data_IF_016124580608
#
_entry.id   IF_016124580608
#
_cell.length_a   1.000
_cell.length_b   1.000
_cell.length_c   1.000
_cell.angle_alpha   90.00
_cell.angle_beta   90.00
_cell.angle_gamma   90.00
#
_symmetry.space_group_name_H-M   'P 1'
#
loop_
_entity.id
_entity.type
_entity.pdbx_description
1 polymer ?
#
# COMPACT_ATOMS: atom_id res chain seq x y z
N UNK A 1 -20.07 13.91 28.75
CA UNK A 1 -18.45 14.84 28.37
C UNK A 1 -17.11 14.17 28.79
N UNK A 2 -17.21 12.82 29.48
CA UNK A 2 -15.60 12.11 29.30
C UNK A 2 -15.55 11.59 28.22
N UNK A 3 -16.56 10.54 27.59
CA UNK A 3 -16.46 10.19 26.35
C UNK A 3 -15.86 11.36 25.03
N UNK A 4 -16.23 12.32 25.02
CA UNK A 4 -15.87 13.28 24.16
C UNK A 4 -14.73 13.87 24.53
N UNK A 5 -14.57 14.32 25.73
CA UNK A 5 -12.81 14.70 25.97
C UNK A 5 -12.04 13.20 25.39
N UNK A 6 -12.38 11.81 25.77
CA UNK A 6 -11.45 11.23 25.78
C UNK A 6 -11.02 10.92 24.33
N UNK A 7 -12.40 11.33 23.11
CA UNK A 7 -11.79 11.98 22.09
C UNK A 7 -11.10 12.47 21.35
N UNK A 8 -11.46 13.46 21.94
CA UNK A 8 -10.62 15.07 21.85
C UNK A 8 -9.15 15.08 22.19
N UNK A 9 -9.06 14.57 23.27
CA UNK A 9 -7.56 14.54 23.74
C UNK A 9 -6.81 13.23 22.61
N UNK A 10 -7.60 11.81 22.39
CA UNK A 10 -6.88 10.60 21.22
C UNK A 10 -6.63 11.58 19.84
N UNK A 11 -8.26 12.62 19.28
CA UNK A 11 -7.30 13.32 18.00
C UNK A 11 -6.34 14.17 17.98
N UNK A 12 -6.06 14.66 19.33
CA UNK A 12 -5.18 15.88 19.32
C UNK A 12 -3.48 14.23 19.52
N UNK A 13 -3.54 13.41 20.20
CA UNK A 13 -2.49 12.60 20.21
C UNK A 13 -2.16 12.33 19.39
N UNK A 14 -3.49 11.99 18.31
CA UNK A 14 -3.07 11.10 16.72
C UNK A 14 -2.72 12.38 15.58
N UNK A 15 -2.73 13.59 16.48
CA UNK A 15 -2.18 14.74 15.32
C UNK A 15 -0.59 15.34 15.55
N UNK A 16 -0.19 14.89 17.07
CA UNK A 16 1.04 14.71 17.18
C UNK A 16 1.98 13.89 16.79
N UNK A 17 1.41 12.56 16.41
CA UNK A 17 2.08 11.60 16.08
C UNK A 17 2.40 11.61 14.21
N UNK A 18 1.54 12.49 14.08
CA UNK A 18 1.08 12.77 12.39
C UNK A 18 2.18 13.75 11.90
N UNK A 19 2.41 14.71 12.64
CA UNK A 19 3.30 15.67 12.76
C UNK A 19 4.65 15.29 13.06
N UNK A 20 5.33 14.55 14.46
CA UNK A 20 6.11 14.32 13.98
C UNK A 20 7.01 12.92 13.09
N UNK A 21 6.08 11.98 12.57
CA UNK A 21 6.55 11.19 11.43
C UNK A 21 6.76 12.12 10.17
N UNK A 22 6.08 12.94 9.93
CA UNK A 22 6.34 14.19 9.14
C UNK A 22 7.98 14.92 9.02
N UNK A 23 7.82 15.01 10.64
CA UNK A 23 9.49 15.34 11.03
C UNK A 23 10.67 14.58 10.28
N UNK A 24 10.48 13.30 11.43
CA UNK A 24 11.53 12.57 11.43
C UNK A 24 11.49 12.28 9.18
N UNK A 25 10.26 12.17 8.43
CA UNK A 25 10.72 12.11 7.22
C UNK A 25 11.68 13.16 6.46
N UNK A 26 11.15 14.22 7.22
CA UNK A 26 11.95 15.47 6.55
C UNK A 26 13.36 15.59 6.99
N UNK A 27 13.98 14.62 8.43
CA UNK A 27 15.15 14.43 8.94
C UNK A 27 15.78 13.27 8.03
N UNK A 28 15.25 12.36 7.31
CA UNK A 28 14.90 11.46 6.91
C UNK A 28 15.54 9.95 7.80
N UNK A 29 14.89 10.38 8.40
CA UNK A 29 14.75 8.77 9.74
C UNK A 29 13.98 7.84 9.01
N UNK A 30 13.86 7.96 8.33
CA UNK A 30 12.05 7.08 7.61
C UNK A 30 11.53 5.50 8.59
N UNK A 31 12.28 5.14 8.93
CA UNK A 31 11.83 4.01 10.20
C UNK A 31 11.14 4.69 11.51
N UNK A 32 11.80 5.86 11.98
CA UNK A 32 11.36 6.38 12.79
C UNK A 32 9.59 6.85 12.40
N UNK A 33 9.61 7.85 11.48
CA UNK A 33 8.71 8.27 10.50
C UNK A 33 7.29 6.99 10.18
N UNK A 34 7.98 6.09 9.69
CA UNK A 34 7.35 4.56 9.88
C UNK A 34 6.26 4.11 11.17
N UNK A 35 7.18 4.23 12.38
CA UNK A 35 6.53 4.24 13.72
C UNK A 35 5.46 5.23 14.36
N UNK A 36 5.47 6.19 13.90
CA UNK A 36 4.94 7.38 13.94
C UNK A 36 3.78 7.77 13.19
N UNK A 37 4.15 7.05 12.06
CA UNK A 37 2.59 7.33 10.92
C UNK A 37 1.77 5.99 11.32
N UNK A 38 2.59 4.92 11.71
CA UNK A 38 1.71 3.94 12.23
C UNK A 38 0.65 4.08 13.36
N UNK A 39 1.40 4.37 14.21
CA UNK A 39 0.96 5.37 15.36
C UNK A 39 -0.70 6.34 15.54
N UNK A 40 -0.09 7.29 14.66
CA UNK A 40 -1.24 7.81 13.90
C UNK A 40 -2.86 7.27 13.51
N UNK A 41 -2.22 5.96 12.40
CA UNK A 41 -3.10 5.39 11.92
C UNK A 41 -3.97 4.47 12.90
N UNK A 42 -3.43 3.93 14.02
CA UNK A 42 -4.24 2.73 14.63
C UNK A 42 -5.26 4.33 16.01
N UNK A 43 -5.05 5.27 15.86
CA UNK A 43 -5.32 6.58 16.54
C UNK A 43 -7.14 6.53 15.97
N UNK A 44 -6.24 7.15 14.67
CA UNK A 44 -7.34 7.63 13.56
C UNK A 44 -8.81 6.40 13.67
N UNK A 45 -8.04 4.96 13.69
CA UNK A 45 -9.33 3.94 13.58
C UNK A 45 -10.16 4.05 14.78
N UNK A 46 -9.74 4.27 15.90
CA UNK A 46 -10.54 4.24 17.16
C UNK A 46 -10.91 5.28 17.10
N UNK A 47 -10.78 6.26 16.71
CA UNK A 47 -11.93 7.54 16.48
C UNK A 47 -12.68 7.48 15.59
N UNK A 48 -12.80 6.80 14.50
CA UNK A 48 -13.55 6.67 13.26
C UNK A 48 -12.91 8.11 12.54
N UNK A 49 -11.70 8.42 12.67
CA UNK A 49 -11.16 9.61 11.59
C UNK A 49 -10.66 8.79 10.30
N UNK A 50 -11.62 8.79 9.43
CA UNK A 50 -11.23 8.51 8.55
C UNK A 50 -10.46 9.09 6.96
N UNK A 51 -10.35 10.25 7.35
CA UNK A 51 -9.71 10.93 6.40
C UNK A 51 -8.30 11.04 7.07
N UNK A 52 -8.01 10.90 8.36
CA UNK A 52 -6.64 10.88 9.20
C UNK A 52 -5.85 9.76 9.16
N UNK A 53 -7.08 8.22 8.99
CA UNK A 53 -6.54 6.98 8.51
C UNK A 53 -5.96 7.31 6.98
N UNK A 54 -6.60 7.71 6.22
CA UNK A 54 -6.14 7.93 4.89
C UNK A 54 -4.97 8.20 4.13
N UNK A 55 -4.73 9.23 5.24
CA UNK A 55 -3.38 10.67 5.02
C UNK A 55 -2.33 9.35 5.90
N UNK A 56 -2.65 8.84 6.69
CA UNK A 56 -1.40 8.33 7.46
C UNK A 56 -1.01 6.84 6.73
N UNK A 57 -1.96 6.39 5.84
CA UNK A 57 -2.13 5.08 5.36
C UNK A 57 -0.91 6.00 4.11
N UNK A 58 -0.93 7.14 3.14
CA UNK A 58 -0.49 7.69 2.19
C UNK A 58 0.99 7.97 2.84
N UNK A 59 1.23 8.63 3.86
CA UNK A 59 2.42 9.21 4.52
C UNK A 59 3.28 7.91 5.08
N UNK A 60 2.90 6.95 5.46
CA UNK A 60 3.53 5.47 5.85
C UNK A 60 3.67 5.10 4.32
N UNK A 61 2.86 5.08 3.37
CA UNK A 61 3.48 4.86 1.92
C UNK A 61 4.60 5.33 1.62
N UNK A 62 4.37 6.99 2.03
CA UNK A 62 5.89 7.57 1.50
C UNK A 62 6.86 7.31 2.02
N UNK A 63 6.60 6.95 3.73
CA UNK A 63 7.89 6.48 4.36
C UNK A 63 9.09 5.28 3.84
N UNK A 64 7.77 4.17 3.76
CA UNK A 64 7.84 2.88 3.43
C UNK A 64 9.17 2.92 1.41
N UNK A 65 8.66 3.65 0.49
CA UNK A 65 9.02 3.68 -0.49
C UNK A 65 10.56 4.41 -0.35
N UNK A 66 10.81 4.91 0.70
CA UNK A 66 11.88 5.52 1.37
C UNK A 66 13.15 4.91 1.64
N UNK A 67 12.62 3.45 2.46
CA UNK A 67 13.40 2.25 2.95
C UNK A 67 13.77 1.14 2.07
N UNK A 68 13.35 1.08 0.91
CA UNK A 68 12.79 0.42 -0.23
C UNK A 68 12.13 -0.93 0.05
N UNK A 69 10.89 -0.91 1.05
CA UNK A 69 9.83 -1.61 0.82
C UNK A 69 8.70 -1.37 -0.03
N UNK A 70 9.16 -1.93 -1.11
CA UNK A 70 8.50 -1.36 -2.18
C UNK A 70 6.83 -2.06 -2.07
N UNK A 71 6.77 -3.34 -1.95
CA UNK A 71 5.54 -4.62 -1.72
C UNK A 71 4.51 -3.66 -0.65
N UNK A 72 5.28 -3.27 0.31
CA UNK A 72 4.44 -2.49 1.87
C UNK A 72 4.13 -1.11 1.18
N UNK A 73 4.64 -0.37 0.82
CA UNK A 73 4.02 0.71 0.16
C UNK A 73 3.29 0.81 -1.02
N UNK A 74 3.31 -0.14 -1.74
CA UNK A 74 2.07 -0.11 -2.49
C UNK A 74 0.50 -0.29 -1.83
N UNK A 75 0.75 -1.77 -0.85
CA UNK A 75 -0.28 -1.90 -0.21
C UNK A 75 -1.26 -0.70 0.63
N UNK A 76 0.09 0.31 1.23
CA UNK A 76 -0.31 1.34 1.94
C UNK A 76 -1.08 2.45 1.01
N UNK A 77 -0.51 2.54 -0.03
CA UNK A 77 -1.51 3.42 -1.28
C UNK A 77 -2.55 2.70 -1.55
N UNK A 78 -2.85 1.76 -1.49
CA UNK A 78 -4.51 1.24 -2.28
C UNK A 78 -5.01 1.36 -0.78
N UNK A 79 -4.23 0.91 0.59
CA UNK A 79 -5.52 1.43 1.51
C UNK A 79 -6.34 2.68 1.44
N UNK A 80 -5.14 3.68 1.43
CA UNK A 80 -5.54 5.18 1.25
C UNK A 80 -6.07 5.66 0.17
N UNK A 81 -6.08 5.15 -0.97
CA UNK A 81 -7.42 5.11 -1.98
C UNK A 81 -8.06 4.22 -1.99
N UNK A 82 -8.65 3.89 -1.61
CA UNK A 82 -9.96 3.22 -1.21
C UNK A 82 -10.51 4.15 -0.36
N UNK A 83 -10.00 4.36 0.67
CA UNK A 83 -10.63 5.09 1.55
C UNK A 83 -10.77 6.73 0.77
N UNK A 84 -9.82 7.40 0.09
CA UNK A 84 -10.15 8.82 -0.33
C UNK A 84 -11.25 8.27 -1.54
N UNK A 85 -11.45 7.43 -2.12
CA UNK A 85 -12.18 7.01 -3.13
C UNK A 85 -13.67 7.13 -2.49
N UNK A 86 -14.19 6.26 -1.11
CA UNK A 86 -14.97 6.10 -0.41
C UNK A 86 -15.42 7.72 0.31
N UNK A 87 -14.69 8.37 -0.03
CA UNK A 87 -15.03 9.97 0.61
C UNK A 87 -15.03 10.96 -0.79
N UNK A 88 -14.94 10.15 -1.78
CA UNK A 88 -15.07 11.26 -3.26
C UNK A 88 -14.10 12.17 -3.17
N UNK A 89 -13.02 12.39 -2.91
CA UNK A 89 -11.75 12.98 -2.75
C UNK A 89 -10.36 12.15 -4.26
N UNK A 90 -11.59 12.76 -5.22
CA UNK A 90 -10.72 12.23 -6.55
C UNK A 90 -8.72 13.01 -6.58
N UNK A 91 -8.86 13.75 -6.12
CA UNK A 91 -7.03 14.27 -6.38
C UNK A 91 -6.36 13.18 -5.75
N UNK A 92 -6.98 13.43 -4.23
CA UNK A 92 -5.76 12.44 -3.36
C UNK A 92 -5.78 10.83 -3.48
N UNK A 93 -6.97 10.41 -4.62
CA UNK A 93 -7.03 8.71 -5.19
C UNK A 93 -5.90 9.14 -6.53
N UNK A 94 -6.20 10.38 -7.01
CA UNK A 94 -4.65 10.16 -8.30
C UNK A 94 -3.49 10.29 -7.84
N UNK A 95 -3.29 11.63 -6.42
CA UNK A 95 -1.60 11.22 -6.20
C UNK A 95 -1.14 9.89 -5.74
N UNK A 96 -2.51 8.87 -4.82
CA UNK A 96 -1.72 7.43 -4.83
C UNK A 96 -1.58 6.64 -6.02
N UNK A 97 -2.71 6.97 -7.07
CA UNK A 97 -2.19 6.16 -8.17
C UNK A 97 -0.80 6.53 -9.09
N UNK A 98 -0.72 8.01 -9.08
CA UNK A 98 0.52 8.35 -9.55
C UNK A 98 1.97 8.00 -8.38
N UNK A 99 2.08 7.71 -7.23
CA UNK A 99 3.01 6.84 -6.29
C UNK A 99 3.06 5.74 -6.92
N UNK A 100 1.78 4.72 -6.98
CA UNK A 100 2.08 3.26 -7.17
C UNK A 100 2.60 2.89 -8.67
N UNK A 101 2.53 3.81 -9.48
CA UNK A 101 2.71 3.66 -10.60
C UNK A 101 3.97 4.14 -10.76
N UNK A 102 4.87 5.13 -9.69
CA UNK A 102 6.30 5.48 -9.63
C UNK A 102 6.90 4.46 -9.30
N UNK A 103 6.62 3.58 -7.86
CA UNK A 103 6.81 2.80 -7.18
C UNK A 103 7.28 0.88 -8.19
N UNK A 104 6.02 1.03 -8.98
CA UNK A 104 5.48 0.48 -9.91
C UNK A 104 6.58 0.01 -11.44
N UNK A 105 7.74 0.41 -11.08
CA UNK A 105 8.66 0.57 -12.39
C UNK A 105 8.70 1.69 -13.60
N UNK A 106 9.83 2.20 -13.82
CA UNK A 106 9.49 3.10 -15.19
C UNK A 106 8.62 1.98 -16.28
N UNK A 107 8.07 2.76 -16.81
CA UNK A 107 7.05 2.18 -17.65
C UNK A 107 7.49 0.31 -18.59
N UNK A 108 6.52 -0.31 -17.71
CA UNK A 108 6.16 -1.37 -18.30
C UNK A 108 4.77 -1.02 -17.53
N UNK A 109 4.31 -0.32 -18.21
CA UNK A 109 2.90 -0.16 -18.23
C UNK A 109 2.96 -1.20 -20.05
N UNK A 110 2.20 -2.36 -19.88
CA UNK A 110 1.06 -2.49 -21.16
C UNK A 110 0.56 -3.82 -20.19
N UNK A 111 -0.46 -4.73 -20.16
CA UNK A 111 -0.95 -5.91 -20.35
C UNK A 111 -1.81 -5.98 -21.46
N UNK A 112 -1.80 -4.85 -22.67
CA UNK A 112 -2.96 -4.70 -23.41
C UNK A 112 -1.95 -4.89 -25.03
N UNK A 113 -0.66 -4.37 -25.01
CA UNK A 113 -0.06 -4.63 -26.48
C UNK A 113 0.96 -6.14 -26.10
N UNK A 114 0.41 -7.19 -25.50
CA UNK A 114 1.10 -7.91 -25.53
C UNK A 114 0.39 -9.18 -26.71
N UNK A 115 -0.55 -8.59 -27.35
CA UNK A 115 -1.21 -9.14 -28.39
C UNK A 115 -0.52 -9.32 -29.68
N UNK A 116 0.62 -8.13 -29.52
CA UNK A 116 1.45 -7.88 -31.13
C UNK A 116 2.74 -9.17 -30.99
N UNK A 117 3.17 -9.28 -30.12
CA UNK A 117 4.81 -9.48 -30.05
C UNK A 117 4.62 -11.22 -30.42
N UNK A 118 5.75 -11.87 -31.57
CA UNK A 118 5.81 -13.03 -31.63
C UNK A 118 5.90 -13.72 -30.86
N UNK A 119 5.05 -14.90 -30.54
CA UNK A 119 4.86 -15.82 -29.45
C UNK A 119 6.01 -16.92 -29.34
N UNK A 120 6.80 -16.51 -28.04
CA UNK A 120 7.70 -17.25 -27.61
C UNK A 120 7.41 -17.99 -26.32
N UNK A 121 7.91 -19.20 -26.27
CA UNK A 121 7.08 -20.14 -25.47
C UNK A 121 7.53 -19.17 -23.97
N UNK A 122 8.71 -18.74 -23.47
CA UNK A 122 8.07 -18.15 -22.50
C UNK A 122 7.05 -16.76 -21.85
N UNK A 123 6.62 -16.33 -23.04
CA UNK A 123 5.49 -15.56 -22.89
C UNK A 123 4.54 -16.39 -22.86
N UNK A 124 4.21 -17.18 -23.05
CA UNK A 124 2.55 -18.26 -23.13
C UNK A 124 2.73 -18.87 -22.04
N UNK A 125 3.83 -19.12 -21.14
CA UNK A 125 3.46 -19.38 -19.43
C UNK A 125 3.47 -18.43 -18.60
N UNK A 126 3.76 -17.17 -18.83
CA UNK A 126 3.56 -15.91 -18.13
C UNK A 126 2.42 -15.10 -18.67
N UNK A 127 1.69 -15.68 -19.48
CA UNK A 127 -0.11 -15.13 -19.58
C UNK A 127 -0.88 -16.09 -19.43
N UNK A 128 -0.45 -17.50 -18.93
CA UNK A 128 -0.75 -18.70 -17.72
C UNK A 128 -0.89 -17.71 -16.62
N UNK A 129 0.18 -17.17 -16.21
CA UNK A 129 0.72 -16.81 -15.22
C UNK A 129 -0.63 -15.84 -14.53
N UNK A 130 -0.74 -14.40 -15.69
CA UNK A 130 -1.36 -13.62 -15.53
C UNK A 130 -2.83 -13.67 -15.05
N UNK A 131 -3.50 -14.45 -15.95
CA UNK A 131 -4.61 -14.95 -16.05
C UNK A 131 -4.74 -15.97 -14.50
N UNK A 132 -4.23 -16.65 -14.71
CA UNK A 132 -4.32 -17.65 -13.02
C UNK A 132 -4.07 -16.81 -11.88
N UNK A 133 -3.49 -15.59 -11.58
CA UNK A 133 -3.37 -14.54 -10.99
C UNK A 133 -4.81 -13.60 -10.72
N UNK A 134 -5.08 -12.89 -12.49
CA UNK A 134 -6.31 -12.18 -11.98
C UNK A 134 -7.80 -13.25 -11.38
N UNK A 135 -7.41 -14.56 -11.92
CA UNK A 135 -8.54 -15.44 -11.21
C UNK A 135 -8.64 -15.45 -9.54
N UNK A 136 -7.06 -15.89 -9.29
CA UNK A 136 -6.94 -15.71 -7.66
C UNK A 136 -6.68 -14.92 -6.96
N UNK A 137 -6.73 -13.16 -7.55
CA UNK A 137 -7.09 -12.21 -7.06
C UNK A 137 -8.62 -12.18 -6.59
N UNK A 138 -9.62 -12.77 -7.25
CA UNK A 138 -10.80 -12.46 -7.36
C UNK A 138 -11.44 -13.74 -6.57
N UNK A 139 -10.96 -14.83 -6.05
CA UNK A 139 -11.44 -15.90 -5.24
C UNK A 139 -10.41 -15.73 -3.75
N UNK A 140 -9.76 -15.10 -2.95
CA UNK A 140 -9.15 -15.39 -2.00
C UNK A 140 -9.34 -14.19 -1.10
N UNK A 141 -9.57 -13.01 -1.77
CA UNK A 141 -10.12 -11.50 -0.57
C UNK A 141 -9.09 -10.72 0.46
N UNK A 142 -8.31 -10.44 0.02
CA UNK A 142 -7.59 -10.01 1.12
C UNK A 142 -6.15 -10.09 1.81
N UNK A 143 -6.66 -11.98 2.05
CA UNK A 143 -5.68 -11.85 3.45
C UNK A 143 -4.32 -12.31 2.68
N UNK A 144 -3.14 -11.57 3.68
CA UNK A 144 -1.97 -11.62 3.32
C UNK A 144 -0.84 -12.87 3.60
N UNK A 145 -1.39 -13.43 4.45
CA UNK A 145 -0.67 -15.01 4.89
C UNK A 145 -0.41 -15.63 4.16
N UNK A 146 -1.41 -16.01 2.89
CA UNK A 146 -0.91 -17.23 2.34
C UNK A 146 -0.23 -16.99 0.60
N UNK A 147 -0.43 -15.40 0.73
CA UNK A 147 0.79 -15.01 -0.10
C UNK A 147 1.83 -14.96 0.10
N UNK A 148 2.29 -15.16 1.80
CA UNK A 148 3.76 -15.51 1.93
C UNK A 148 4.33 -17.25 1.68
N UNK A 149 2.98 -17.90 2.30
CA UNK A 149 3.28 -19.50 2.18
C UNK A 149 4.06 -19.65 0.65
N UNK A 150 2.69 -19.20 -0.06
CA UNK A 150 2.89 -19.58 -1.31
C UNK A 150 4.29 -19.30 -2.61
N UNK A 151 4.41 -18.17 -2.01
CA UNK A 151 5.71 -17.56 -2.76
C UNK A 151 6.85 -18.42 -2.32
N UNK A 152 6.96 -18.44 -0.80
CA UNK A 152 8.09 -19.25 -0.19
C UNK A 152 8.53 -20.83 -0.62
N UNK A 153 7.27 -21.08 -1.20
CA UNK A 153 6.64 -22.88 -1.46
C UNK A 153 7.27 -23.11 -3.03
N UNK A 154 6.88 -21.88 -3.73
CA UNK A 154 7.41 -21.76 -4.96
C UNK A 154 8.50 -21.52 -5.79
N UNK A 155 9.17 -20.44 -4.60
CA UNK A 155 10.39 -20.30 -5.02
C UNK A 155 11.47 -21.47 -4.35
N UNK A 156 10.98 -22.38 -3.34
CA UNK A 156 11.67 -23.53 -3.33
C UNK A 156 11.41 -24.41 -4.75
N UNK A 157 10.49 -24.51 -5.08
CA UNK A 157 10.34 -25.04 -6.26
C UNK A 157 11.02 -25.09 -7.37
N UNK A 158 11.57 -23.56 -7.46
CA UNK A 158 12.08 -23.36 -8.68
C UNK A 158 13.82 -22.71 -8.96
N UNK A 159 14.03 -22.86 -7.02
CA UNK A 159 15.83 -22.74 -7.19
C UNK A 159 16.65 -24.40 -6.93
N UNK A 160 15.28 -25.46 -7.31
CA UNK A 160 15.80 -26.81 -7.43
C UNK A 160 15.54 -27.64 -8.33
N UNK A 161 16.21 -26.60 -9.78
CA UNK A 161 16.04 -26.74 -11.31
C UNK A 161 17.33 -26.03 -11.80
#
# INVERSE_FOLDING_TARGET
MEIAREVGDRGGEGGAYGNLGNAYQSLGDYRLAIEYHQKRLEIAREIGDRRGEANAWFNLGNALTRVDEKWKAITAYENARNLFQAMGLDKDVEDCNNSIRDIGMKVVVEPQRYLELPSTPALRKRRKFSRKWQQLKADIGNSFSIFFRWVSRWVRSVLRR
#
